data_IF_864364422177
#
_entry.id   IF_864364422177
#
_cell.length_a   1.000
_cell.length_b   1.000
_cell.length_c   1.000
_cell.angle_alpha   90.00
_cell.angle_beta   90.00
_cell.angle_gamma   90.00
#
_symmetry.space_group_name_H-M   'P 1'
#
loop_
_entity.id
_entity.type
_entity.pdbx_description
1 polymer ?
#
# COMPACT_ATOMS: atom_id res chain seq x y z
N UNK A 1 -16.67 9.25 40.13
CA UNK A 1 -15.91 10.17 39.10
C UNK A 1 -15.38 9.24 37.70
N UNK A 2 -15.78 9.41 37.01
CA UNK A 2 -15.59 7.92 35.99
C UNK A 2 -15.18 8.45 35.11
N UNK A 3 -13.28 7.57 35.58
CA UNK A 3 -12.13 7.72 34.49
C UNK A 3 -12.51 7.48 33.03
N UNK A 4 -11.92 8.62 32.55
CA UNK A 4 -12.30 8.63 31.07
C UNK A 4 -11.15 7.65 30.30
N UNK A 5 -11.47 6.59 29.57
CA UNK A 5 -10.57 5.87 29.14
C UNK A 5 -9.68 6.38 28.12
N UNK A 6 -8.81 6.58 27.95
CA UNK A 6 -8.04 7.08 27.06
C UNK A 6 -7.50 5.80 25.78
N UNK A 7 -7.49 5.85 24.51
CA UNK A 7 -7.61 4.87 23.49
C UNK A 7 -6.36 5.31 22.93
N UNK A 8 -5.34 3.87 22.58
CA UNK A 8 -4.35 4.52 21.06
C UNK A 8 -4.83 3.31 20.12
N UNK A 9 -4.69 4.30 18.69
CA UNK A 9 -5.55 3.45 17.67
C UNK A 9 -4.04 3.45 16.71
N UNK A 10 -4.72 2.21 16.24
CA UNK A 10 -2.98 1.74 15.14
C UNK A 10 -3.80 1.47 13.76
N UNK A 11 -3.61 1.77 12.40
CA UNK A 11 -3.73 1.01 11.25
C UNK A 11 -2.74 0.54 10.52
N UNK A 12 -3.11 -0.93 10.41
CA UNK A 12 -2.36 -1.79 9.39
C UNK A 12 -2.95 -2.38 8.42
N UNK A 13 -2.02 -2.18 7.42
CA UNK A 13 -2.75 -2.96 6.12
C UNK A 13 -2.46 -4.27 5.81
N UNK A 14 -2.95 -5.06 5.42
CA UNK A 14 -2.75 -6.48 5.28
C UNK A 14 -3.18 -7.24 3.69
N UNK A 15 -2.68 -7.84 3.55
CA UNK A 15 -3.07 -9.06 2.41
C UNK A 15 -4.21 -9.09 2.74
N UNK A 16 -4.97 -9.30 1.68
CA UNK A 16 -6.57 -9.67 1.86
C UNK A 16 -6.12 -11.61 2.18
N UNK A 17 -6.83 -12.00 2.93
CA UNK A 17 -6.71 -13.53 3.58
C UNK A 17 -6.14 -13.34 4.69
N UNK A 18 -5.31 -12.78 5.01
CA UNK A 18 -3.80 -13.05 6.05
C UNK A 18 -4.60 -12.15 6.98
N UNK A 19 -5.11 -11.21 7.07
CA UNK A 19 -6.34 -10.62 8.14
C UNK A 19 -6.47 -11.14 9.71
N UNK A 20 -6.92 -12.96 9.49
CA UNK A 20 -6.81 -13.52 10.42
C UNK A 20 -5.87 -13.60 11.47
N UNK A 21 -4.30 -13.83 10.50
CA UNK A 21 -3.08 -13.79 11.56
C UNK A 21 -2.75 -12.53 12.11
N UNK A 22 -3.16 -11.56 11.14
CA UNK A 22 -2.75 -10.17 11.55
C UNK A 22 -3.58 -9.93 12.70
N UNK A 23 -5.06 -10.35 13.14
CA UNK A 23 -5.64 -9.90 13.98
C UNK A 23 -5.12 -10.61 15.24
N UNK A 24 -5.17 -12.15 15.15
CA UNK A 24 -4.35 -12.45 16.31
C UNK A 24 -3.27 -12.22 16.71
N UNK A 25 -2.12 -12.03 15.91
CA UNK A 25 -0.99 -11.09 16.34
C UNK A 25 -0.99 -10.08 16.87
N UNK A 26 -1.92 -9.29 16.40
CA UNK A 26 -2.42 -7.63 17.80
C UNK A 26 -3.53 -7.88 18.42
N UNK A 27 -3.91 -8.37 18.30
CA UNK A 27 -4.66 -9.28 20.24
C UNK A 27 -3.94 -9.86 20.86
N UNK A 28 -3.24 -10.41 20.38
CA UNK A 28 -1.69 -10.54 21.52
C UNK A 28 -1.05 -9.82 21.67
N UNK A 29 -0.99 -8.85 21.02
CA UNK A 29 0.14 -7.44 21.73
C UNK A 29 -1.02 -6.51 22.14
N UNK A 30 -2.64 -6.82 22.76
CA UNK A 30 -3.58 -6.25 23.49
C UNK A 30 -3.96 -5.23 22.26
N UNK A 31 -4.35 -5.05 21.43
CA UNK A 31 -4.79 -4.43 20.37
C UNK A 31 -6.17 -4.88 20.00
N UNK A 32 -7.35 -4.19 19.88
CA UNK A 32 -8.56 -5.01 19.55
C UNK A 32 -8.71 -4.06 18.02
N UNK A 33 -9.38 -5.25 17.62
CA UNK A 33 -10.07 -4.64 15.97
C UNK A 33 -11.45 -3.87 16.06
N UNK A 34 -11.15 -2.64 15.55
CA UNK A 34 -12.27 -1.62 15.62
C UNK A 34 -12.90 -1.82 14.53
N UNK A 35 -12.23 -1.86 13.45
CA UNK A 35 -12.73 -1.09 11.65
C UNK A 35 -12.05 -2.10 10.91
N UNK A 36 -12.59 -3.04 9.87
CA UNK A 36 -12.14 -3.66 9.03
C UNK A 36 -12.90 -3.22 7.74
N UNK A 37 -11.95 -2.50 6.78
CA UNK A 37 -12.15 -2.13 5.52
C UNK A 37 -12.09 -2.37 4.32
N UNK A 38 -12.51 -3.49 3.91
CA UNK A 38 -12.26 -4.72 3.16
C UNK A 38 -12.27 -3.95 1.55
N UNK A 39 -10.69 -4.20 0.69
CA UNK A 39 -10.77 -3.64 -0.52
C UNK A 39 -10.65 -4.87 -0.99
N UNK A 40 -10.24 -4.94 -2.24
CA UNK A 40 -10.33 -5.73 -3.93
C UNK A 40 -9.12 -6.90 -3.30
N UNK A 41 -8.09 -6.38 -3.10
CA UNK A 41 -6.61 -6.89 -2.92
C UNK A 41 -5.74 -6.51 -1.65
N UNK A 42 -6.35 -5.48 -0.82
CA UNK A 42 -5.65 -5.00 0.64
C UNK A 42 -6.81 -5.35 1.58
N UNK A 43 -6.87 -5.59 2.81
CA UNK A 43 -7.53 -5.20 3.95
C UNK A 43 -6.71 -4.16 4.79
N UNK A 44 -7.72 -3.03 4.88
CA UNK A 44 -7.18 -2.01 6.33
C UNK A 44 -8.11 -2.57 7.38
N UNK A 45 -6.98 -2.66 8.68
CA UNK A 45 -7.22 -2.93 9.86
C UNK A 45 -7.04 -1.81 10.66
N UNK A 46 -8.13 -1.36 11.73
CA UNK A 46 -7.70 -0.39 12.54
C UNK A 46 -8.02 -1.17 13.85
N UNK A 47 -7.00 -0.74 14.76
CA UNK A 47 -7.20 -1.47 15.86
C UNK A 47 -6.83 -0.14 17.31
N UNK A 48 -7.58 -0.49 18.31
CA UNK A 48 -7.18 0.21 19.46
C UNK A 48 -6.87 -0.38 20.62
N UNK A 49 -6.60 0.21 21.54
CA UNK A 49 -5.99 -0.56 23.12
C UNK A 49 -5.97 0.68 23.98
N UNK A 50 -6.49 0.00 25.48
CA UNK A 50 -6.52 1.24 26.39
C UNK A 50 -5.42 1.51 26.89
N UNK A 51 -5.11 2.78 26.68
CA UNK A 51 -3.85 3.40 27.12
C UNK A 51 -3.89 3.42 28.89
N UNK A 52 -2.97 2.31 29.01
CA UNK A 52 -2.86 2.18 30.60
C UNK A 52 -1.84 3.54 31.62
N UNK A 53 -2.87 4.22 32.23
CA UNK A 53 -2.49 5.25 32.61
C UNK A 53 -1.39 5.10 33.29
N UNK A 54 0.19 5.81 32.97
CA UNK A 54 1.42 5.60 33.58
C UNK A 54 1.38 5.73 34.85
N UNK A 55 1.64 5.05 35.47
CA UNK A 55 1.76 5.67 37.30
C UNK A 55 2.91 6.24 37.18
N UNK A 56 2.89 8.25 37.43
CA UNK A 56 3.66 9.05 37.54
C UNK A 56 4.49 9.35 38.79
N UNK A 57 5.62 8.50 39.24
CA UNK A 57 7.17 9.15 38.16
C UNK A 57 8.25 8.32 38.22
N UNK A 58 8.87 9.43 37.63
CA UNK A 58 10.16 9.66 37.39
C UNK A 58 10.55 10.12 35.93
N UNK A 59 10.77 11.32 35.99
CA UNK A 59 11.41 12.45 34.26
C UNK A 59 13.08 11.86 35.28
N UNK A 60 13.59 11.67 34.04
CA UNK A 60 14.91 11.74 34.26
C UNK A 60 15.67 10.75 33.43
N UNK A 61 16.42 11.12 32.55
CA UNK A 61 17.60 10.24 31.01
C UNK A 61 16.92 9.61 30.43
N UNK A 62 16.77 10.02 28.88
CA UNK A 62 17.33 9.29 27.77
C UNK A 62 16.31 10.02 26.47
N UNK A 63 16.97 11.05 26.79
CA UNK A 63 16.06 11.58 25.27
C UNK A 63 16.91 12.71 24.59
N UNK A 64 17.04 11.93 23.60
CA UNK A 64 18.26 12.02 22.38
C UNK A 64 19.16 11.26 22.17
N UNK A 65 18.83 10.15 21.33
CA UNK A 65 18.72 10.47 19.47
C UNK A 65 17.89 9.59 18.72
N UNK A 66 16.87 9.63 18.48
CA UNK A 66 16.51 9.51 17.10
C UNK A 66 14.89 10.12 17.10
N UNK A 67 14.82 11.48 17.04
CA UNK A 67 13.66 12.18 16.18
C UNK A 67 14.32 12.72 14.89
N UNK A 68 12.74 12.65 13.91
CA UNK A 68 12.34 12.97 13.14
C UNK A 68 12.58 12.44 11.94
N UNK A 69 11.32 11.54 11.63
CA UNK A 69 10.67 11.98 10.47
C UNK A 69 9.11 11.81 10.74
N UNK A 70 8.46 12.78 11.27
CA UNK A 70 6.88 12.76 11.33
C UNK A 70 6.52 14.79 11.63
N UNK A 71 6.53 15.16 10.51
CA UNK A 71 5.79 16.32 10.21
C UNK A 71 5.94 16.39 8.42
N UNK A 72 4.33 16.74 8.22
CA UNK A 72 3.62 18.05 8.63
C UNK A 72 1.81 17.74 7.72
N UNK A 73 1.19 17.26 8.21
CA UNK A 73 -0.49 17.94 7.98
C UNK A 73 -0.66 18.98 9.58
N UNK A 74 -1.06 20.31 9.17
CA UNK A 74 -1.33 21.18 8.31
C UNK A 74 -2.61 21.90 9.10
N UNK A 75 -2.29 22.69 10.04
CA UNK A 75 -3.30 23.84 10.69
C UNK A 75 -2.73 25.28 9.28
N UNK A 76 -4.18 25.17 9.04
CA UNK A 76 -4.55 26.74 8.81
C UNK A 76 -5.18 27.65 9.99
N UNK A 77 -4.17 28.15 10.27
CA UNK A 77 -5.00 29.93 11.18
C UNK A 77 -5.02 30.63 10.54
N UNK A 78 -6.11 31.46 9.75
CA UNK A 78 -6.10 32.98 10.51
C UNK A 78 -7.03 33.82 10.31
N UNK A 79 -7.68 34.48 10.62
CA UNK A 79 -7.80 35.47 11.99
C UNK A 79 -9.28 35.98 11.86
N UNK A 80 -9.21 36.20 13.59
CA UNK A 80 -9.91 38.10 13.99
C UNK A 80 -11.21 37.09 14.29
N UNK A 81 -12.15 37.61 15.20
CA UNK A 81 -11.42 38.54 16.32
C UNK A 81 -12.80 38.45 17.01
N UNK A 82 -12.38 39.10 18.24
CA UNK A 82 -13.04 38.44 19.87
C UNK A 82 -14.20 39.63 20.04
N UNK A 83 -15.27 39.37 21.13
CA UNK A 83 -15.77 40.75 20.85
C UNK A 83 -17.41 40.53 21.41
N UNK A 84 -17.69 40.80 23.03
CA UNK A 84 -18.95 40.73 23.86
C UNK A 84 -20.49 41.08 22.81
N UNK A 85 -21.43 40.71 23.90
CA UNK A 85 -22.71 41.72 24.20
C UNK A 85 -23.69 42.19 23.70
N UNK A 86 -24.48 41.44 23.79
CA UNK A 86 -25.91 42.17 24.00
C UNK A 86 -27.19 42.64 23.48
N UNK A 87 -28.37 42.35 23.71
CA UNK A 87 -29.39 42.98 23.30
C UNK A 87 -30.80 42.55 22.33
N UNK A 88 -31.54 41.09 22.63
CA UNK A 88 -32.63 41.12 21.85
C UNK A 88 -33.88 42.65 22.38
N UNK A 89 -35.17 42.75 21.36
CA UNK A 89 -36.07 41.81 20.68
C UNK A 89 -36.41 42.34 19.44
N UNK A 90 -36.57 42.12 18.40
CA UNK A 90 -38.31 42.03 17.72
C UNK A 90 -38.10 40.70 16.37
N UNK A 91 -39.64 40.51 16.49
CA UNK A 91 -39.67 39.61 15.58
C UNK A 91 -41.15 40.55 14.33
N UNK A 92 -41.61 40.63 13.91
CA UNK A 92 -42.01 38.96 12.85
C UNK A 92 -42.13 39.79 11.25
N UNK A 93 -42.28 38.53 10.51
CA UNK A 93 -42.89 37.88 9.33
C UNK A 93 -42.82 38.64 7.80
N UNK A 94 -42.44 36.89 7.39
CA UNK A 94 -42.40 36.74 5.58
C UNK A 94 -41.41 37.11 4.64
N UNK A 95 -41.43 36.64 3.66
CA UNK A 95 -42.13 34.86 3.01
C UNK A 95 -40.28 35.01 1.83
N UNK A 96 -40.08 34.08 1.38
CA UNK A 96 -39.79 33.36 0.34
C UNK A 96 -39.11 34.53 -0.63
N UNK A 97 -38.04 33.91 -0.90
CA UNK A 97 -37.46 34.71 -2.08
C UNK A 97 -36.48 33.20 -2.47
N UNK A 98 -36.40 32.56 -3.80
CA UNK A 98 -36.43 31.34 -4.46
C UNK A 98 -34.42 31.75 -4.08
N UNK A 99 -33.44 30.73 -4.58
CA UNK A 99 -32.15 30.66 -4.73
C UNK A 99 -31.81 29.96 -6.45
N UNK A 100 -31.32 30.31 -6.94
CA UNK A 100 -30.23 30.05 -7.70
C UNK A 100 -29.19 29.71 -7.81
N UNK A 101 -29.10 28.46 -8.34
CA UNK A 101 -27.98 27.71 -7.98
C UNK A 101 -26.73 27.88 -8.64
N UNK A 102 -25.44 28.04 -7.58
CA UNK A 102 -24.28 27.46 -8.12
C UNK A 102 -23.47 26.37 -8.19
N UNK A 103 -23.59 25.83 -9.34
CA UNK A 103 -22.68 24.53 -9.71
C UNK A 103 -21.56 24.74 -8.92
N UNK A 104 -20.82 24.04 -8.13
CA UNK A 104 -19.32 24.14 -8.19
C UNK A 104 -18.55 23.46 -9.02
N UNK A 105 -18.18 24.03 -9.84
CA UNK A 105 -17.09 23.27 -10.77
C UNK A 105 -16.45 22.27 -10.22
N UNK A 106 -16.18 20.80 -10.23
CA UNK A 106 -15.40 20.02 -9.94
C UNK A 106 -14.00 20.53 -9.71
N UNK A 107 -13.03 21.18 -8.69
CA UNK A 107 -11.89 20.91 -9.13
C UNK A 107 -10.93 19.68 -9.50
N UNK A 108 -10.89 19.53 -10.85
CA UNK A 108 -10.01 18.50 -11.17
C UNK A 108 -8.69 18.46 -9.65
N UNK A 109 -9.14 17.80 -9.25
CA UNK A 109 -7.89 16.83 -8.31
C UNK A 109 -6.97 16.32 -9.41
N UNK A 110 -6.33 17.27 -9.14
CA UNK A 110 -5.09 16.71 -10.29
C UNK A 110 -4.37 15.50 -9.73
N UNK A 111 -4.77 14.04 -10.61
CA UNK A 111 -4.20 12.77 -10.35
C UNK A 111 -3.02 12.63 -10.28
N UNK A 112 -1.96 13.02 -9.90
CA UNK A 112 -0.26 12.83 -10.35
C UNK A 112 -0.21 11.36 -10.52
N UNK A 113 -0.36 11.41 -12.39
CA UNK A 113 0.09 9.94 -12.83
C UNK A 113 1.63 9.31 -12.14
N UNK A 114 1.17 8.51 -11.43
CA UNK A 114 2.44 8.02 -10.98
C UNK A 114 3.46 7.40 -11.96
N UNK A 115 4.63 7.70 -12.59
CA UNK A 115 5.53 7.45 -13.75
C UNK A 115 6.06 5.85 -13.65
N UNK A 116 5.53 5.58 -14.40
CA UNK A 116 5.99 3.89 -14.26
C UNK A 116 7.62 3.84 -14.69
N UNK A 117 8.22 3.02 -13.63
CA UNK A 117 9.47 3.03 -13.68
C UNK A 117 10.18 2.02 -14.56
N UNK A 118 11.20 1.98 -15.44
CA UNK A 118 11.22 0.87 -16.37
C UNK A 118 12.88 1.17 -16.58
N UNK A 119 13.30 -0.05 -17.46
CA UNK A 119 15.33 -0.18 -17.42
C UNK A 119 15.45 1.18 -18.19
N UNK A 120 14.74 1.72 -18.73
CA UNK A 120 15.02 2.68 -20.09
C UNK A 120 15.44 4.21 -19.08
N UNK A 121 14.34 4.44 -18.66
CA UNK A 121 14.27 5.76 -17.85
C UNK A 121 14.58 5.72 -16.18
N UNK A 122 14.75 4.60 -15.26
CA UNK A 122 15.42 4.46 -14.59
C UNK A 122 16.67 3.13 -14.30
N UNK A 123 18.06 4.05 -14.13
CA UNK A 123 19.31 3.01 -14.35
C UNK A 123 19.38 2.12 -12.82
N UNK A 124 18.82 2.55 -11.86
CA UNK A 124 19.15 1.80 -10.57
C UNK A 124 17.72 0.47 -10.83
N UNK A 125 17.05 0.54 -11.31
CA UNK A 125 15.88 -0.64 -12.19
C UNK A 125 16.80 -1.65 -12.91
N UNK A 126 17.52 -0.82 -14.05
CA UNK A 126 18.32 -1.47 -15.44
C UNK A 126 19.32 -2.14 -14.07
N UNK A 127 20.10 -1.93 -13.36
CA UNK A 127 21.11 -2.35 -13.10
C UNK A 127 20.33 -3.81 -11.87
N UNK A 128 19.23 -3.28 -11.14
CA UNK A 128 18.82 -4.38 -10.20
C UNK A 128 18.36 -5.33 -11.28
N UNK A 129 17.83 -5.80 -12.00
CA UNK A 129 17.40 -6.88 -13.27
C UNK A 129 18.54 -7.61 -13.52
N UNK A 130 19.99 -7.17 -13.56
CA UNK A 130 21.07 -7.91 -13.96
C UNK A 130 22.09 -8.47 -12.55
N UNK A 131 21.65 -7.92 -11.01
CA UNK A 131 21.96 -8.53 -9.82
C UNK A 131 21.86 -9.79 -9.54
N UNK A 132 22.72 -10.15 -8.39
CA UNK A 132 21.71 -11.55 -7.74
C UNK A 132 20.67 -11.44 -6.94
N UNK A 133 20.14 -12.73 -7.20
CA UNK A 133 19.04 -12.50 -6.51
C UNK A 133 18.95 -12.07 -5.00
N UNK A 134 19.65 -12.27 -3.82
CA UNK A 134 19.66 -11.76 -3.23
C UNK A 134 20.51 -11.02 -2.83
N UNK A 135 20.86 -9.79 -3.50
CA UNK A 135 21.68 -8.66 -3.39
C UNK A 135 21.28 -7.55 -2.63
N UNK A 136 21.94 -6.68 -1.64
CA UNK A 136 21.31 -5.82 -1.07
C UNK A 136 20.85 -4.91 -1.84
N UNK A 137 20.39 -4.58 -3.10
CA UNK A 137 20.21 -3.31 -4.00
C UNK A 137 18.65 -3.70 -3.60
N UNK A 138 18.31 -5.29 -4.17
CA UNK A 138 16.81 -5.73 -3.75
C UNK A 138 15.88 -4.99 -2.66
N UNK A 139 16.69 -5.11 -1.65
CA UNK A 139 16.02 -4.40 -0.33
C UNK A 139 15.77 -2.89 -0.26
N UNK A 140 17.26 -2.60 -1.13
CA UNK A 140 16.90 -0.95 -1.23
C UNK A 140 15.77 -0.03 -2.35
N UNK A 141 16.04 -1.16 -3.43
CA UNK A 141 14.98 -0.77 -4.46
C UNK A 141 13.79 -0.68 -3.97
N UNK A 142 13.45 -1.87 -2.89
CA UNK A 142 12.05 -2.59 -2.48
C UNK A 142 11.94 -1.05 -1.65
N UNK A 143 12.52 -0.54 -0.71
CA UNK A 143 12.28 0.55 0.34
C UNK A 143 12.13 1.56 -0.52
N UNK A 144 12.77 2.30 -1.52
CA UNK A 144 13.22 3.19 -2.05
C UNK A 144 11.70 3.83 -3.07
N UNK A 145 11.53 2.76 -3.14
CA UNK A 145 10.28 2.32 -4.63
C UNK A 145 9.37 2.07 -4.40
N UNK A 146 8.37 1.26 -2.71
CA UNK A 146 7.61 1.00 -2.76
C UNK A 146 6.38 1.46 -2.71
N UNK A 147 5.20 0.83 -3.37
CA UNK A 147 3.93 1.76 -4.11
C UNK A 147 4.09 2.39 -5.54
N UNK A 148 5.40 2.04 -5.93
CA UNK A 148 5.29 2.42 -7.45
C UNK A 148 5.16 1.91 -8.77
N UNK A 149 5.35 1.84 -9.37
CA UNK A 149 4.91 1.11 -10.62
C UNK A 149 6.58 0.95 -11.63
N UNK A 150 6.51 -0.80 -11.85
CA UNK A 150 7.86 -0.91 -12.98
C UNK A 150 7.21 -1.93 -13.88
N UNK A 151 8.06 -1.57 -14.60
CA UNK A 151 7.40 -2.48 -16.06
C UNK A 151 8.68 -2.72 -16.45
N UNK A 152 8.35 -4.24 -16.69
CA UNK A 152 9.89 -4.77 -17.40
C UNK A 152 9.48 -6.50 -18.61
N UNK A 153 10.06 -6.47 -19.43
CA UNK A 153 10.44 -7.97 -19.92
C UNK A 153 10.63 -8.93 -19.51
N UNK A 154 9.91 -9.74 -19.46
CA UNK A 154 10.23 -10.83 -18.40
C UNK A 154 9.40 -12.46 -18.90
N UNK A 155 10.06 -13.22 -18.38
CA UNK A 155 9.10 -14.44 -18.01
C UNK A 155 8.74 -15.13 -16.93
N UNK A 156 7.94 -15.97 -16.67
CA UNK A 156 7.50 -16.94 -15.74
C UNK A 156 8.60 -18.02 -15.35
N UNK A 157 9.05 -17.84 -14.22
CA UNK A 157 10.12 -18.66 -14.15
C UNK A 157 9.59 -20.46 -13.22
N UNK A 158 8.92 -19.94 -12.36
CA UNK A 158 7.96 -21.08 -12.01
C UNK A 158 6.62 -20.49 -11.68
N UNK A 159 5.29 -21.87 -11.71
CA UNK A 159 4.14 -21.62 -11.34
C UNK A 159 3.78 -21.97 -10.10
N UNK A 160 3.16 -22.32 -8.66
CA UNK A 160 2.44 -23.03 -8.08
C UNK A 160 1.50 -22.72 -7.51
N UNK A 161 0.60 -23.77 -7.43
CA UNK A 161 -0.70 -23.30 -6.27
C UNK A 161 0.18 -22.72 -5.04
N UNK A 162 -0.90 -21.90 -4.68
CA UNK A 162 -0.89 -21.41 -3.58
C UNK A 162 -1.87 -22.23 -2.22
N UNK A 163 -0.57 -22.83 -1.57
CA UNK A 163 -1.14 -23.41 -0.58
C UNK A 163 -1.89 -24.63 -1.27
N UNK A 164 -3.03 -25.22 -0.61
CA UNK A 164 -4.25 -25.72 -1.45
C UNK A 164 -5.62 -25.02 -2.02
N UNK A 165 -5.32 -24.02 -2.75
CA UNK A 165 -5.88 -23.28 -3.63
C UNK A 165 -5.56 -23.66 -5.00
N UNK A 166 -6.91 -24.45 -5.88
CA UNK A 166 -6.72 -25.13 -7.50
C UNK A 166 -6.79 -23.55 -7.99
N UNK A 167 -6.55 -22.33 -7.58
CA UNK A 167 -7.18 -21.34 -8.67
C UNK A 167 -6.23 -20.21 -8.34
N UNK A 168 -5.36 -20.26 -7.40
CA UNK A 168 -4.60 -19.33 -6.71
C UNK A 168 -3.09 -19.74 -6.45
N UNK A 169 -2.34 -18.62 -7.41
CA UNK A 169 -0.65 -19.14 -7.85
C UNK A 169 0.10 -18.70 -7.32
N UNK A 170 1.17 -18.81 -6.48
CA UNK A 170 2.55 -18.41 -6.55
C UNK A 170 3.24 -18.62 -8.05
N UNK A 171 3.63 -17.08 -8.31
CA UNK A 171 4.28 -16.94 -9.49
C UNK A 171 5.43 -16.41 -9.72
N UNK A 172 6.62 -17.31 -9.52
CA UNK A 172 8.18 -16.47 -9.58
C UNK A 172 8.44 -16.07 -11.37
N UNK A 173 8.76 -14.93 -10.82
CA UNK A 173 9.31 -14.21 -12.45
C UNK A 173 10.37 -14.11 -12.26
N UNK A 174 10.93 -13.99 -13.82
CA UNK A 174 12.64 -13.62 -14.11
C UNK A 174 12.85 -12.37 -15.00
N UNK A 175 13.60 -11.39 -15.09
CA UNK A 175 13.82 -10.83 -16.21
C UNK A 175 14.24 -11.52 -17.48
N UNK A 176 14.29 -10.72 -18.70
CA UNK A 176 14.28 -11.45 -19.66
C UNK A 176 13.57 -12.75 -20.48
N UNK A 177 13.76 -13.51 -21.30
CA UNK A 177 12.82 -14.60 -21.81
C UNK A 177 13.44 -15.94 -21.73
N UNK A 178 14.36 -16.24 -20.29
CA UNK A 178 14.86 -17.51 -20.40
C UNK A 178 14.02 -18.28 -19.26
N UNK A 179 12.93 -18.24 -18.86
CA UNK A 179 11.93 -18.55 -17.92
C UNK A 179 12.51 -19.52 -16.91
N UNK A 180 12.27 -20.51 -16.69
CA UNK A 180 12.89 -22.12 -16.15
C UNK A 180 14.56 -21.84 -15.73
N UNK A 181 15.21 -21.62 -17.18
CA UNK A 181 16.61 -21.24 -16.92
C UNK A 181 16.94 -19.58 -16.49
N UNK A 182 16.17 -18.63 -16.15
CA UNK A 182 16.64 -17.48 -15.43
C UNK A 182 17.98 -17.53 -14.58
N UNK A 183 18.56 -16.95 -14.51
CA UNK A 183 20.12 -16.77 -13.42
C UNK A 183 20.21 -15.58 -12.85
N UNK A 184 19.90 -14.72 -13.05
CA UNK A 184 20.14 -13.27 -12.92
C UNK A 184 19.00 -12.55 -12.69
N UNK A 185 19.08 -11.45 -11.87
CA UNK A 185 18.35 -10.49 -11.31
C UNK A 185 17.23 -11.16 -10.51
N UNK A 186 16.50 -10.09 -10.06
CA UNK A 186 15.78 -10.61 -8.86
C UNK A 186 14.79 -11.92 -9.09
N UNK A 187 14.37 -12.66 -8.07
CA UNK A 187 13.24 -13.21 -7.89
C UNK A 187 12.09 -12.78 -7.41
N UNK A 188 11.52 -12.20 -8.40
CA UNK A 188 10.42 -11.30 -8.40
C UNK A 188 9.27 -12.33 -8.22
N UNK A 189 8.49 -11.98 -7.48
CA UNK A 189 7.14 -13.16 -6.69
C UNK A 189 5.37 -12.04 -6.99
N UNK A 190 4.92 -12.48 -7.89
CA UNK A 190 3.48 -12.71 -7.54
C UNK A 190 3.09 -13.61 -6.53
N UNK A 191 2.41 -13.13 -5.24
CA UNK A 191 2.20 -14.40 -3.93
C UNK A 191 0.48 -14.22 -4.07
N UNK A 192 0.01 -15.53 -3.90
CA UNK A 192 -1.91 -16.09 -4.11
C UNK A 192 -2.42 -15.06 -4.75
N UNK A 193 -1.78 -15.17 -6.56
CA UNK A 193 -2.69 -14.41 -7.53
C UNK A 193 -3.47 -15.10 -8.08
N UNK A 194 -4.89 -15.14 -9.03
CA UNK A 194 -5.33 -15.97 -9.63
C UNK A 194 -4.96 -15.12 -10.91
N UNK A 195 -5.11 -16.34 -12.23
CA UNK A 195 -4.74 -16.04 -13.74
C UNK A 195 -5.50 -14.88 -14.27
N UNK A 196 -6.37 -14.30 -13.45
CA UNK A 196 -7.38 -13.58 -14.02
C UNK A 196 -6.92 -11.99 -13.43
N UNK A 197 -6.05 -12.35 -12.54
CA UNK A 197 -5.60 -10.82 -11.95
C UNK A 197 -4.51 -10.64 -12.44
N UNK A 198 -3.60 -11.31 -13.10
CA UNK A 198 -2.59 -10.53 -14.15
C UNK A 198 -3.07 -9.82 -15.08
N UNK A 199 -4.38 -9.98 -15.63
CA UNK A 199 -4.82 -9.10 -16.61
C UNK A 199 -3.92 -9.28 -17.58
N UNK A 200 -4.68 -10.23 -18.26
CA UNK A 200 -3.60 -10.71 -19.60
C UNK A 200 -4.45 -9.32 -21.19
N UNK A 201 -3.20 -8.74 -21.33
CA UNK A 201 -3.51 -8.03 -22.51
C UNK A 201 -3.10 -8.72 -24.31
N UNK A 202 -2.89 -7.82 -25.31
CA UNK A 202 -2.45 -8.41 -26.47
C UNK A 202 -3.07 -9.27 -27.06
N UNK A 203 -2.15 -9.25 -28.85
CA UNK A 203 -3.45 -9.88 -29.70
C UNK A 203 -3.31 -11.28 -29.76
N UNK A 204 -2.73 -12.19 -28.92
CA UNK A 204 -2.25 -13.60 -28.80
C UNK A 204 -2.52 -14.17 -27.55
N UNK A 205 -3.96 -14.02 -26.72
CA UNK A 205 -4.17 -14.05 -24.73
C UNK A 205 -3.82 -15.62 -24.99
N UNK A 206 -2.85 -16.17 -24.60
CA UNK A 206 -3.08 -17.74 -23.73
C UNK A 206 -3.68 -18.43 -23.67
N UNK A 207 -4.59 -19.25 -23.44
CA UNK A 207 -5.83 -19.75 -22.94
C UNK A 207 -5.21 -20.11 -21.63
N UNK A 208 -4.33 -20.72 -21.13
CA UNK A 208 -3.25 -20.77 -19.95
C UNK A 208 -2.20 -20.11 -19.68
N UNK A 209 -1.85 -19.67 -18.17
CA UNK A 209 -0.49 -19.47 -18.15
C UNK A 209 0.42 -20.53 -17.38
N UNK A 210 1.63 -20.32 -17.34
CA UNK A 210 2.53 -21.66 -16.84
C UNK A 210 3.66 -21.13 -16.89
N UNK A 211 4.84 -21.68 -16.87
CA UNK A 211 6.62 -21.30 -16.57
C UNK A 211 6.66 -21.33 -18.22
N UNK A 212 7.45 -20.50 -18.04
CA UNK A 212 8.43 -20.30 -19.61
C UNK A 212 7.54 -19.00 -20.23
N UNK A 213 6.03 -18.96 -20.12
CA UNK A 213 5.30 -17.83 -21.04
C UNK A 213 6.23 -16.47 -20.30
N UNK A 214 6.15 -15.66 -21.05
CA UNK A 214 6.71 -14.62 -22.19
C UNK A 214 5.85 -13.24 -21.87
N UNK A 215 6.13 -12.35 -21.16
CA UNK A 215 5.56 -11.42 -20.84
C UNK A 215 6.13 -9.81 -20.57
N UNK A 216 5.42 -8.65 -21.06
CA UNK A 216 5.93 -7.26 -20.57
C UNK A 216 5.05 -7.43 -19.24
N UNK A 217 5.38 -7.82 -17.84
CA UNK A 217 5.00 -7.21 -16.84
C UNK A 217 5.17 -6.06 -16.14
N UNK A 218 3.71 -5.39 -15.78
CA UNK A 218 3.54 -3.96 -15.01
C UNK A 218 3.01 -4.07 -13.56
N UNK A 219 3.40 -4.35 -12.83
CA UNK A 219 3.37 -4.59 -11.08
C UNK A 219 3.68 -3.23 -10.11
N UNK A 220 3.11 -2.88 -9.15
CA UNK A 220 3.25 -2.22 -8.46
C UNK A 220 4.44 -2.55 -7.26
N UNK A 221 5.66 -2.21 -7.04
CA UNK A 221 6.38 -2.67 -6.16
C UNK A 221 6.39 -3.11 -4.58
N UNK A 222 6.37 -4.37 -3.79
CA UNK A 222 5.99 -4.72 -2.68
C UNK A 222 7.41 -4.37 -1.82
N UNK A 223 7.29 -5.33 -1.00
CA UNK A 223 8.54 -5.60 -0.28
C UNK A 223 9.43 -6.70 -1.04
N UNK A 224 10.76 -6.79 -0.25
CA UNK A 224 11.63 -7.33 -0.11
C UNK A 224 11.85 -8.88 0.83
N UNK A 225 12.04 -9.43 0.44
CA UNK A 225 12.40 -10.69 2.25
C UNK A 225 13.49 -10.83 1.78
N UNK A 226 14.51 -11.05 2.64
CA UNK A 226 15.85 -10.81 2.68
C UNK A 226 16.03 -12.30 3.19
N UNK A 227 15.48 -12.95 3.31
CA UNK A 227 15.95 -14.22 4.26
C UNK A 227 15.35 -15.26 2.91
N UNK A 228 14.35 -15.31 2.18
CA UNK A 228 14.12 -15.94 1.08
C UNK A 228 14.62 -15.45 -0.23
N UNK A 229 15.49 -14.00 -0.12
CA UNK A 229 15.72 -13.32 -1.42
C UNK A 229 14.00 -13.65 -2.38
N UNK A 230 13.39 -13.00 -1.89
CA UNK A 230 12.00 -12.87 -3.06
C UNK A 230 11.57 -11.30 -3.08
N UNK A 231 11.54 -10.66 -3.86
CA UNK A 231 11.02 -9.26 -3.76
C UNK A 231 9.27 -9.72 -4.32
N UNK A 232 8.91 -9.30 -3.68
CA UNK A 232 7.14 -9.43 -3.74
C UNK A 232 7.05 -8.20 -4.88
N UNK A 233 6.10 -8.28 -5.83
CA UNK A 233 5.29 -7.52 -6.54
C UNK A 233 3.96 -7.52 -6.57
N UNK A 234 3.16 -6.92 -6.92
CA UNK A 234 1.54 -6.53 -7.33
C UNK A 234 1.31 -6.74 -8.59
N UNK A 235 0.47 -7.19 -9.36
CA UNK A 235 0.41 -7.76 -10.64
C UNK A 235 -0.91 -6.24 -11.07
N UNK A 236 -0.07 -4.99 -11.74
CA UNK A 236 -1.14 -4.38 -12.23
C UNK A 236 -1.89 -4.90 -13.79
N UNK A 237 -0.64 -5.19 -14.84
CA UNK A 237 -1.20 -6.03 -15.82
C UNK A 237 0.48 -6.30 -16.66
N UNK A 238 -0.50 -7.80 -17.26
CA UNK A 238 0.90 -8.48 -18.09
C UNK A 238 0.40 -8.16 -19.37
N UNK A 239 1.20 -8.27 -20.15
CA UNK A 239 0.99 -8.11 -22.12
C UNK A 239 1.59 -9.08 -22.61
N UNK A 240 1.25 -9.57 -23.76
CA UNK A 240 1.73 -11.27 -24.08
C UNK A 240 2.41 -10.50 -24.88
N UNK A 241 4.20 -11.19 -25.01
CA UNK A 241 5.10 -10.75 -26.12
C UNK A 241 5.37 -11.55 -27.72
#
# INVERSE_FOLDING_TARGET
MADEIKYEYKTVRAVRGTNGLMISKMQKDGWELVEQTQGTLRSTLSFRRPKKPLPWPLIGALAAVLGILAVIIGVASALSGEGEKQDEPDKPVAAASEKPSATPTPTAAESTATEVITPQNNPEFAALLKADSCDDANLDFATRHAGQTVAFNGSIVNMAPHGDYDTRYDFLLGPGDKGPNTTVGPHFKYEDVNTLDLKLTGKKIPATVGAGDKFRFVAEVGEFNAASCLFLLDPVSTEVR
#
